data_IF_222877137251
#
_entry.id   IF_222877137251
#
_cell.length_a   1.000
_cell.length_b   1.000
_cell.length_c   1.000
_cell.angle_alpha   90.00
_cell.angle_beta   90.00
_cell.angle_gamma   90.00
#
_symmetry.space_group_name_H-M   'P 1'
#
loop_
_entity.id
_entity.type
_entity.pdbx_description
1 polymer ?
#
# COMPACT_ATOMS: atom_id res chain seq x y z
N UNK A 1 -13.68 47.82 -22.47
CA UNK A 1 -12.26 48.19 -22.03
C UNK A 1 -11.84 47.40 -20.68
N UNK A 2 -11.51 46.23 -20.40
CA UNK A 2 -10.95 46.29 -19.15
C UNK A 2 -10.35 44.60 -19.32
N UNK A 3 -9.35 44.80 -19.90
CA UNK A 3 -8.28 43.48 -20.27
C UNK A 3 -6.71 44.16 -19.92
N UNK A 4 -6.46 45.11 -19.23
CA UNK A 4 -5.39 45.52 -19.01
C UNK A 4 -4.95 46.29 -17.75
N UNK A 5 -4.98 45.16 -16.64
CA UNK A 5 -4.45 45.30 -15.68
C UNK A 5 -4.26 44.40 -14.56
N UNK A 6 -3.24 43.55 -15.29
CA UNK A 6 -2.67 42.61 -14.61
C UNK A 6 -1.32 42.31 -15.04
N UNK A 7 -0.59 42.52 -16.23
CA UNK A 7 0.69 42.53 -16.86
C UNK A 7 1.91 43.72 -16.25
N UNK A 8 2.09 43.91 -15.17
CA UNK A 8 2.68 44.86 -14.06
C UNK A 8 3.20 44.65 -12.74
N UNK A 9 2.94 43.35 -12.70
CA UNK A 9 3.79 43.07 -10.78
C UNK A 9 4.86 41.71 -11.66
N UNK A 10 5.92 42.06 -12.75
CA UNK A 10 6.22 41.04 -13.45
C UNK A 10 8.24 41.34 -13.27
N UNK A 11 8.25 42.22 -12.85
CA UNK A 11 9.42 43.14 -13.51
C UNK A 11 10.01 44.34 -12.41
N UNK A 12 9.92 43.36 -11.37
CA UNK A 12 10.79 44.08 -9.87
C UNK A 12 11.66 43.37 -8.92
N UNK A 13 12.01 42.06 -9.60
CA UNK A 13 12.84 40.89 -8.92
C UNK A 13 13.93 41.09 -9.60
N UNK A 14 14.79 41.86 -9.80
CA UNK A 14 16.03 41.41 -10.83
C UNK A 14 17.20 42.33 -10.68
N UNK A 15 17.45 43.01 -9.58
CA UNK A 15 18.52 43.75 -9.36
C UNK A 15 19.03 43.12 -7.60
N UNK A 16 20.19 42.71 -7.41
CA UNK A 16 20.71 42.44 -6.28
C UNK A 16 21.83 41.38 -5.96
N UNK A 17 22.35 41.63 -7.52
CA UNK A 17 23.64 40.66 -7.31
C UNK A 17 25.78 41.34 -7.30
N UNK A 18 26.01 41.65 -6.46
CA UNK A 18 27.59 41.72 -5.99
C UNK A 18 28.05 41.40 -4.62
N UNK A 19 29.20 41.00 -4.33
CA UNK A 19 30.32 41.19 -3.33
C UNK A 19 29.82 41.30 -1.91
N UNK A 20 30.07 39.80 -1.15
CA UNK A 20 31.66 39.90 -0.53
C UNK A 20 32.35 38.56 -0.69
N UNK A 21 33.48 38.53 -0.64
CA UNK A 21 34.22 37.47 -0.70
C UNK A 21 35.22 37.65 0.70
N UNK A 22 35.41 36.29 1.73
CA UNK A 22 36.38 36.98 2.63
C UNK A 22 36.89 35.82 2.68
N UNK A 23 38.35 35.88 2.75
CA UNK A 23 39.43 34.79 2.72
C UNK A 23 39.25 33.93 4.29
N UNK A 24 39.29 32.45 4.15
CA UNK A 24 39.97 31.69 4.97
C UNK A 24 40.89 30.81 4.39
N UNK A 25 42.17 31.10 4.44
CA UNK A 25 43.11 30.05 3.96
C UNK A 25 43.40 28.78 5.27
N UNK A 26 43.61 27.56 4.51
CA UNK A 26 43.43 25.93 5.64
C UNK A 26 44.12 26.51 6.56
N UNK A 27 44.34 26.35 7.68
CA UNK A 27 45.26 25.43 9.08
C UNK A 27 45.64 24.20 9.31
N UNK A 28 46.57 23.97 9.17
CA UNK A 28 47.20 22.40 9.22
C UNK A 28 47.66 22.32 10.87
N UNK A 29 46.75 21.14 11.72
CA UNK A 29 47.19 21.02 12.88
C UNK A 29 48.31 19.47 12.73
N UNK A 30 49.21 19.40 13.57
CA UNK A 30 49.87 18.69 13.47
C UNK A 30 49.37 17.04 14.43
N UNK A 31 50.47 16.14 13.59
CA UNK A 31 50.03 14.33 14.52
C UNK A 31 51.45 14.22 15.14
N UNK A 32 51.09 14.02 16.41
CA UNK A 32 52.13 13.82 16.95
C UNK A 32 52.41 12.49 17.67
N UNK A 33 53.80 12.09 17.33
CA UNK A 33 54.08 10.33 17.62
C UNK A 33 54.07 10.54 19.02
N UNK A 34 53.44 9.12 19.71
CA UNK A 34 53.97 8.26 20.57
C UNK A 34 53.83 7.01 20.49
N UNK A 35 55.32 6.14 20.65
CA UNK A 35 55.33 5.05 21.10
C UNK A 35 55.82 5.11 22.35
N UNK A 36 55.45 3.69 23.11
CA UNK A 36 56.49 2.77 22.82
C UNK A 36 55.90 1.15 23.68
N UNK A 37 57.25 0.26 23.10
CA UNK A 37 57.45 -0.83 23.18
C UNK A 37 56.30 -1.94 23.76
N UNK A 38 55.97 -2.95 23.60
CA UNK A 38 57.19 -4.42 23.42
C UNK A 38 56.30 -5.42 23.79
N UNK A 39 56.62 -7.04 24.25
CA UNK A 39 57.45 -7.41 23.31
C UNK A 39 56.87 -8.65 23.06
N UNK A 40 57.45 -9.86 22.36
CA UNK A 40 57.74 -11.05 21.36
C UNK A 40 56.95 -11.78 22.50
N UNK A 41 56.01 -13.11 21.36
CA UNK A 41 56.84 -14.25 20.94
C UNK A 41 56.01 -14.72 19.40
N UNK A 42 57.13 -15.83 18.96
CA UNK A 42 56.38 -16.57 17.86
C UNK A 42 57.16 -17.86 17.80
N UNK A 43 57.45 -18.93 17.63
CA UNK A 43 56.79 -18.91 16.58
C UNK A 43 55.52 -20.61 16.61
N UNK A 44 54.81 -21.33 15.41
CA UNK A 44 54.82 -22.31 14.60
C UNK A 44 54.94 -22.62 13.23
N UNK A 45 55.39 -22.98 12.96
CA UNK A 45 54.98 -23.52 11.32
C UNK A 45 54.95 -24.73 11.06
N UNK A 46 54.76 -24.91 9.39
CA UNK A 46 54.34 -26.11 8.85
C UNK A 46 54.21 -25.98 7.19
N UNK A 47 55.23 -26.85 6.41
CA UNK A 47 55.10 -27.03 4.75
C UNK A 47 55.45 -27.84 4.37
N UNK A 48 54.39 -28.50 3.14
CA UNK A 48 54.17 -29.41 2.34
C UNK A 48 53.72 -29.28 1.42
N UNK A 49 53.67 -28.84 0.21
CA UNK A 49 53.88 -30.03 -1.34
C UNK A 49 53.30 -31.08 -1.08
N UNK A 50 52.88 -31.66 -2.06
CA UNK A 50 52.36 -31.58 -3.39
C UNK A 50 52.71 -32.36 -4.16
N UNK A 51 52.85 -32.35 -5.57
CA UNK A 51 51.64 -31.84 -6.76
C UNK A 51 51.02 -33.06 -7.29
N UNK A 52 50.12 -32.40 -8.50
CA UNK A 52 49.57 -32.98 -9.27
C UNK A 52 47.94 -33.09 -9.69
N UNK A 53 47.51 -32.70 -10.92
CA UNK A 53 47.63 -32.73 -12.09
C UNK A 53 47.83 -33.63 -13.12
N UNK A 54 46.58 -33.44 -13.98
CA UNK A 54 46.28 -34.17 -15.30
C UNK A 54 44.76 -33.93 -16.22
N UNK A 55 44.62 -34.21 -17.35
CA UNK A 55 43.83 -33.36 -18.15
C UNK A 55 42.40 -33.68 -19.07
N UNK A 56 41.25 -33.42 -19.35
CA UNK A 56 41.08 -33.70 -20.48
C UNK A 56 41.22 -34.71 -21.38
N UNK A 57 39.64 -35.30 -22.10
CA UNK A 57 39.05 -34.70 -23.28
C UNK A 57 37.13 -34.92 -23.01
N UNK A 58 36.96 -34.38 -24.14
CA UNK A 58 35.28 -34.24 -24.72
C UNK A 58 35.43 -34.96 -25.82
N UNK A 59 33.74 -35.43 -26.08
CA UNK A 59 33.34 -36.21 -26.89
C UNK A 59 31.44 -35.85 -26.56
N UNK A 60 30.58 -35.88 -27.10
CA UNK A 60 30.52 -35.28 -28.54
C UNK A 60 29.04 -34.84 -28.84
N UNK A 61 28.90 -34.80 -29.90
CA UNK A 61 27.33 -34.45 -30.87
C UNK A 61 26.60 -35.06 -31.04
N UNK A 62 25.32 -34.68 -31.65
CA UNK A 62 23.98 -34.95 -32.36
C UNK A 62 22.73 -34.17 -32.58
N UNK A 63 22.93 -33.21 -32.94
CA UNK A 63 22.16 -33.24 -34.22
C UNK A 63 20.64 -34.11 -34.73
N UNK A 64 19.43 -33.35 -34.50
CA UNK A 64 18.51 -33.96 -35.30
C UNK A 64 16.94 -33.24 -35.19
N UNK A 65 16.35 -32.53 -36.08
CA UNK A 65 15.12 -31.52 -36.20
C UNK A 65 14.24 -32.04 -36.63
N UNK A 66 13.05 -31.46 -35.99
CA UNK A 66 11.75 -31.75 -36.65
C UNK A 66 10.42 -30.89 -36.08
N UNK A 67 10.22 -29.50 -36.90
CA UNK A 67 9.22 -28.89 -36.22
C UNK A 67 8.02 -29.28 -37.68
N UNK A 68 6.50 -28.72 -37.26
CA UNK A 68 5.48 -29.06 -38.37
C UNK A 68 4.60 -28.05 -37.52
N UNK A 69 3.77 -27.59 -38.38
CA UNK A 69 2.59 -26.04 -38.47
C UNK A 69 1.61 -26.84 -38.42
N UNK A 70 0.70 -26.49 -37.49
CA UNK A 70 -0.72 -26.45 -38.12
C UNK A 70 -1.55 -25.18 -37.30
N UNK A 71 -2.25 -24.59 -38.12
CA UNK A 71 -3.24 -23.50 -37.56
C UNK A 71 -4.32 -23.63 -36.99
N UNK A 72 -5.15 -22.92 -36.62
CA UNK A 72 -6.86 -22.07 -36.77
C UNK A 72 -7.95 -23.19 -36.76
N UNK A 73 -8.70 -22.87 -36.16
CA UNK A 73 -10.28 -22.83 -36.30
C UNK A 73 -10.76 -23.06 -34.86
N UNK A 74 -11.87 -21.84 -34.45
CA UNK A 74 -13.02 -21.35 -35.59
C UNK A 74 -13.80 -21.22 -35.38
N UNK A 75 -14.59 -20.63 -34.75
CA UNK A 75 -16.34 -20.63 -34.27
C UNK A 75 -16.28 -19.26 -33.90
N UNK A 76 -17.56 -18.55 -34.03
CA UNK A 76 -17.82 -17.06 -33.98
C UNK A 76 -19.76 -16.93 -33.90
N UNK A 77 -20.22 -16.53 -32.53
CA UNK A 77 -21.51 -15.83 -33.16
C UNK A 77 -21.66 -15.22 -31.29
N UNK A 78 -22.63 -14.08 -30.95
CA UNK A 78 -23.70 -13.58 -31.78
C UNK A 78 -25.06 -13.28 -31.54
N UNK A 79 -25.66 -12.35 -31.71
CA UNK A 79 -26.85 -12.06 -30.38
C UNK A 79 -26.64 -11.59 -28.81
N UNK A 80 -26.48 -10.41 -28.28
CA UNK A 80 -27.89 -9.30 -28.43
C UNK A 80 -29.18 -10.44 -28.62
N UNK A 81 -30.04 -9.33 -27.84
CA UNK A 81 -31.67 -9.33 -27.52
C UNK A 81 -31.66 -8.11 -26.45
N UNK A 82 -33.29 -7.54 -26.55
CA UNK A 82 -33.44 -6.78 -25.89
C UNK A 82 -35.09 -7.16 -26.20
N UNK A 83 -35.84 -6.41 -24.72
CA UNK A 83 -37.01 -5.94 -24.35
C UNK A 83 -37.03 -5.98 -22.99
N UNK A 84 -37.86 -5.44 -21.90
CA UNK A 84 -39.10 -4.82 -22.40
C UNK A 84 -40.55 -6.18 -22.55
N UNK A 85 -41.55 -5.89 -21.34
CA UNK A 85 -41.79 -4.97 -20.14
C UNK A 85 -41.98 -5.63 -18.85
N UNK A 86 -43.69 -5.53 -18.36
CA UNK A 86 -44.27 -4.80 -17.92
C UNK A 86 -44.83 -4.35 -16.73
N UNK A 87 -45.11 -3.30 -16.56
CA UNK A 87 -46.49 -2.66 -15.74
C UNK A 87 -46.47 -3.62 -14.23
N UNK A 88 -46.70 -2.36 -13.24
CA UNK A 88 -47.63 -2.88 -12.00
C UNK A 88 -47.61 -1.50 -10.86
N UNK A 89 -49.28 -1.24 -10.65
CA UNK A 89 -49.33 -0.05 -9.69
C UNK A 89 -50.66 -0.65 -9.24
N UNK A 90 -50.73 0.36 -8.05
CA UNK A 90 -51.11 0.34 -6.75
C UNK A 90 -51.06 -0.33 -5.56
N UNK A 91 -51.37 0.24 -4.50
CA UNK A 91 -52.36 1.42 -4.02
C UNK A 91 -52.26 2.23 -2.82
N UNK A 92 -52.54 3.05 -2.27
CA UNK A 92 -52.52 3.65 -1.20
C UNK A 92 -53.35 3.35 0.19
N UNK A 93 -52.97 3.63 1.34
CA UNK A 93 -53.86 3.10 2.87
C UNK A 93 -53.38 3.82 3.63
N UNK A 94 -53.68 5.01 3.54
CA UNK A 94 -53.68 5.92 5.21
C UNK A 94 -54.78 5.23 5.99
N UNK A 95 -54.82 5.53 6.99
CA UNK A 95 -55.67 5.57 8.14
C UNK A 95 -54.97 5.86 9.59
N UNK A 96 -55.73 6.94 10.10
CA UNK A 96 -55.86 7.38 11.82
C UNK A 96 -56.48 6.41 12.66
N UNK A 97 -55.71 6.70 13.68
CA UNK A 97 -56.54 6.63 14.99
C UNK A 97 -55.84 7.27 15.91
N UNK A 98 -56.60 7.96 17.39
CA UNK A 98 -55.44 8.76 17.68
C UNK A 98 -56.65 8.38 19.45
N UNK A 99 -55.89 8.87 20.75
CA UNK A 99 -56.69 8.97 21.80
C UNK A 99 -55.67 8.97 22.96
N UNK A 100 -55.36 9.63 23.98
CA UNK A 100 -56.08 9.74 25.41
C UNK A 100 -55.59 8.48 26.56
N UNK A 101 -54.91 8.87 27.10
CA UNK A 101 -54.47 10.21 28.23
C UNK A 101 -54.57 10.39 29.36
N UNK A 102 -53.76 10.76 30.83
CA UNK A 102 -53.36 10.56 31.93
C UNK A 102 -52.59 11.59 32.82
N UNK A 103 -52.99 12.38 33.41
CA UNK A 103 -52.27 13.14 34.46
C UNK A 103 -52.34 12.14 35.63
N UNK A 104 -51.08 12.09 36.39
CA UNK A 104 -50.71 13.52 37.69
C UNK A 104 -49.32 13.22 38.33
N UNK A 105 -49.25 14.73 38.36
CA UNK A 105 -48.25 14.57 40.23
C UNK A 105 -47.14 14.30 40.13
N UNK A 106 -46.15 14.78 40.02
CA UNK A 106 -45.56 15.75 41.23
C UNK A 106 -44.23 15.25 42.01
N UNK A 107 -42.66 15.81 42.29
CA UNK A 107 -41.87 15.43 43.26
C UNK A 107 -40.53 16.15 43.15
N UNK A 108 -40.29 17.11 43.44
CA UNK A 108 -39.49 17.74 43.88
C UNK A 108 -37.92 17.42 44.38
N UNK A 109 -36.78 17.11 44.02
CA UNK A 109 -35.47 17.15 44.87
C UNK A 109 -34.20 17.27 43.89
N UNK A 110 -33.05 17.57 44.88
CA UNK A 110 -31.73 17.92 44.77
C UNK A 110 -31.76 18.21 43.06
N UNK A 111 -30.33 19.07 43.47
CA UNK A 111 -29.19 18.93 41.68
C UNK A 111 -28.43 18.47 42.27
N UNK A 112 -27.60 17.42 41.39
CA UNK A 112 -26.21 16.84 41.67
C UNK A 112 -25.26 17.57 40.27
N UNK A 113 -23.52 17.93 40.60
CA UNK A 113 -22.96 18.55 39.65
C UNK A 113 -22.65 17.38 38.74
N UNK A 114 -23.14 16.69 38.15
CA UNK A 114 -22.44 15.52 37.39
C UNK A 114 -21.23 16.76 35.78
N UNK A 115 -20.11 16.15 36.25
CA UNK A 115 -19.26 16.26 35.51
C UNK A 115 -19.18 15.80 33.57
N UNK A 116 -19.44 16.54 32.62
CA UNK A 116 -19.78 15.97 31.38
C UNK A 116 -18.35 15.26 30.58
N UNK A 117 -18.33 13.59 31.16
CA UNK A 117 -17.74 12.61 30.00
C UNK A 117 -18.15 12.69 29.09
N UNK A 118 -17.21 13.24 27.74
CA UNK A 118 -17.70 13.29 26.60
C UNK A 118 -18.27 11.74 25.92
N UNK A 119 -19.89 12.25 25.99
CA UNK A 119 -20.18 10.43 24.92
C UNK A 119 -19.17 10.46 23.30
N UNK A 120 -18.63 9.41 23.58
CA UNK A 120 -17.93 8.77 22.40
C UNK A 120 -19.70 8.28 21.44
N UNK A 121 -19.66 8.73 20.54
CA UNK A 121 -20.95 8.40 19.81
C UNK A 121 -20.94 6.79 19.13
N UNK A 122 -21.80 5.48 19.83
CA UNK A 122 -21.98 4.48 19.74
C UNK A 122 -22.18 3.87 18.65
N UNK A 123 -21.25 4.99 17.21
CA UNK A 123 -22.45 4.44 15.45
C UNK A 123 -22.58 2.97 15.69
N UNK A 124 -24.04 2.41 15.29
CA UNK A 124 -24.50 0.96 15.18
C UNK A 124 -23.44 0.37 14.63
N UNK A 125 -23.96 -1.25 15.47
CA UNK A 125 -23.46 -2.11 15.22
C UNK A 125 -23.37 -2.78 13.68
N UNK A 126 -22.35 -2.96 13.17
CA UNK A 126 -22.48 -3.70 11.42
C UNK A 126 -22.97 -4.76 11.51
N UNK A 127 -24.43 -4.90 10.47
CA UNK A 127 -25.11 -5.89 10.65
C UNK A 127 -24.02 -7.53 10.53
N UNK A 128 -24.15 -8.75 11.39
CA UNK A 128 -23.37 -9.61 11.72
C UNK A 128 -23.28 -10.57 9.93
N UNK A 129 -24.49 -10.52 9.40
CA UNK A 129 -24.33 -10.99 7.90
C UNK A 129 -23.59 -10.12 7.06
N UNK A 130 -23.07 -9.13 7.65
CA UNK A 130 -21.47 -8.19 6.72
C UNK A 130 -20.56 -8.30 7.35
N UNK A 131 -20.13 -8.95 8.61
CA UNK A 131 -18.97 -8.43 9.37
C UNK A 131 -18.32 -10.23 9.80
N UNK A 132 -18.44 -10.93 8.91
CA UNK A 132 -17.38 -12.43 9.03
C UNK A 132 -16.33 -12.25 9.02
N UNK A 133 -15.33 -11.60 8.35
CA UNK A 133 -14.33 -11.41 8.48
C UNK A 133 -13.47 -11.19 9.89
N UNK A 134 -14.08 -9.89 10.56
CA UNK A 134 -13.35 -9.73 11.45
C UNK A 134 -14.76 -9.39 12.63
N UNK A 135 -15.09 -10.53 13.24
CA UNK A 135 -16.79 -10.17 13.99
C UNK A 135 -16.69 -9.61 15.41
N UNK A 136 -15.50 -9.07 15.66
CA UNK A 136 -15.64 -8.47 16.89
C UNK A 136 -15.15 -7.19 16.34
N UNK A 137 -14.85 -6.61 15.08
CA UNK A 137 -14.61 -5.39 14.58
C UNK A 137 -15.76 -4.66 14.33
N UNK A 138 -15.80 -3.27 14.82
CA UNK A 138 -16.97 -2.98 14.76
C UNK A 138 -16.71 -1.46 13.05
N UNK A 139 -17.80 -0.76 12.85
CA UNK A 139 -17.42 -0.02 12.09
C UNK A 139 -16.96 -0.15 10.33
N UNK A 140 -15.76 -1.20 10.48
CA UNK A 140 -15.19 -1.80 8.66
C UNK A 140 -16.55 -3.22 8.99
N UNK A 141 -16.97 -3.30 7.29
CA UNK A 141 -17.41 -3.93 6.97
C UNK A 141 -16.88 -5.15 5.54
N UNK A 142 -17.12 -6.09 5.38
CA UNK A 142 -16.35 -7.55 4.19
C UNK A 142 -16.35 -6.72 3.37
N UNK A 143 -17.30 -5.93 3.03
CA UNK A 143 -17.30 -5.31 1.42
C UNK A 143 -16.01 -4.34 1.36
N UNK A 144 -15.66 -3.95 2.38
CA UNK A 144 -14.58 -3.01 2.49
C UNK A 144 -13.20 -4.07 2.50
N UNK A 145 -13.32 -4.81 3.43
CA UNK A 145 -12.16 -5.78 3.69
C UNK A 145 -11.87 -6.56 2.00
N UNK A 146 -12.83 -6.87 1.78
CA UNK A 146 -12.46 -8.02 0.20
C UNK A 146 -11.86 -6.92 -1.04
N UNK A 147 -12.33 -5.59 -0.84
CA UNK A 147 -11.89 -4.56 -1.94
C UNK A 147 -10.39 -3.98 -1.53
N UNK A 148 -10.58 -3.85 -0.65
CA UNK A 148 -8.38 -3.73 0.10
C UNK A 148 -8.20 -5.08 -0.43
N UNK A 149 -8.43 -6.03 0.13
CA UNK A 149 -7.49 -7.08 0.04
C UNK A 149 -7.59 -7.75 -1.42
N UNK A 150 -8.61 -8.16 -2.46
CA UNK A 150 -8.67 -8.38 -3.46
C UNK A 150 -7.55 -6.94 -4.36
N UNK A 151 -8.02 -5.99 -4.12
CA UNK A 151 -7.50 -5.18 -5.23
C UNK A 151 -6.15 -4.82 -5.20
N UNK A 152 -5.66 -4.92 -3.89
CA UNK A 152 -3.78 -5.31 -3.65
C UNK A 152 -3.13 -6.53 -3.87
N UNK A 153 -3.59 -7.27 -3.93
CA UNK A 153 -3.29 -8.89 -4.09
C UNK A 153 -3.38 -8.82 -5.70
N UNK A 154 -4.13 -8.71 -6.22
CA UNK A 154 -4.55 -8.47 -7.87
C UNK A 154 -3.47 -7.45 -8.30
N UNK A 155 -2.94 -6.47 -7.60
CA UNK A 155 -2.04 -5.50 -8.14
C UNK A 155 -0.22 -5.84 -7.78
N UNK A 156 -0.56 -6.71 -6.68
CA UNK A 156 0.66 -7.62 -6.42
C UNK A 156 1.07 -8.96 -7.52
N UNK A 157 -0.02 -9.35 -8.05
CA UNK A 157 0.00 -9.89 -9.16
C UNK A 157 0.68 -9.90 -10.69
N UNK A 158 -0.53 -9.17 -10.83
CA UNK A 158 0.53 -8.25 -12.33
C UNK A 158 1.90 -7.47 -12.11
N UNK A 159 2.09 -6.89 -11.00
CA UNK A 159 3.63 -6.47 -10.58
C UNK A 159 4.90 -7.87 -10.72
N UNK A 160 4.22 -9.27 -10.10
CA UNK A 160 5.02 -10.17 -10.10
C UNK A 160 5.19 -10.99 -11.85
N UNK A 161 4.35 -10.50 -12.17
CA UNK A 161 4.14 -10.88 -13.83
C UNK A 161 4.88 -10.06 -14.38
N UNK A 162 5.50 -8.99 -14.02
CA UNK A 162 5.74 -7.86 -14.82
C UNK A 162 4.98 -6.88 -15.43
N UNK A 163 4.11 -6.99 -15.35
CA UNK A 163 2.87 -5.97 -16.28
C UNK A 163 2.87 -4.91 -15.74
N UNK A 164 3.38 -4.31 -14.69
CA UNK A 164 3.47 -2.83 -14.16
C UNK A 164 4.31 -2.02 -15.02
N UNK A 165 4.11 -0.97 -15.67
CA UNK A 165 4.52 0.09 -16.48
C UNK A 165 5.38 0.97 -15.49
N UNK A 166 6.31 1.66 -15.62
CA UNK A 166 6.92 2.75 -14.54
C UNK A 166 6.57 4.27 -15.51
N UNK A 167 6.78 5.44 -15.14
CA UNK A 167 6.79 6.87 -15.59
C UNK A 167 7.58 6.74 -17.15
N UNK A 168 8.56 6.14 -16.92
CA UNK A 168 9.35 5.76 -18.12
C UNK A 168 8.62 4.97 -19.44
N UNK A 169 7.40 4.48 -19.56
CA UNK A 169 7.23 3.79 -20.41
C UNK A 169 7.73 1.88 -19.96
N UNK A 170 8.91 2.09 -19.52
CA UNK A 170 9.24 0.77 -18.93
C UNK A 170 9.21 -0.12 -17.85
N UNK A 171 8.87 -1.39 -17.78
CA UNK A 171 8.11 -2.17 -16.92
C UNK A 171 8.65 -2.54 -15.61
N UNK A 172 8.19 -2.66 -14.42
CA UNK A 172 8.89 -3.41 -13.61
C UNK A 172 9.33 -5.06 -13.47
N UNK A 173 10.24 -4.91 -13.01
CA UNK A 173 11.12 -6.78 -12.90
C UNK A 173 9.42 -7.80 -12.57
N UNK A 174 9.58 -8.87 -13.33
CA UNK A 174 8.76 -10.19 -12.57
C UNK A 174 9.40 -10.42 -11.25
N UNK A 175 8.79 -10.43 -10.44
CA UNK A 175 8.99 -11.29 -8.77
C UNK A 175 9.25 -12.26 -8.40
N UNK A 176 10.65 -12.78 -8.18
CA UNK A 176 10.64 -14.11 -7.66
C UNK A 176 9.97 -14.68 -6.49
N UNK A 177 9.75 -13.89 -5.36
CA UNK A 177 9.34 -13.86 -3.96
C UNK A 177 8.29 -13.03 -3.43
N UNK A 178 6.92 -12.46 -4.35
CA UNK A 178 6.20 -12.23 -4.26
C UNK A 178 4.83 -12.35 -3.16
N UNK A 179 4.65 -12.37 -2.07
CA UNK A 179 3.91 -13.23 -1.15
C UNK A 179 2.33 -12.34 -1.30
N UNK A 180 1.29 -13.33 -1.38
CA UNK A 180 -0.14 -12.94 -1.45
C UNK A 180 -0.46 -12.44 0.22
N UNK A 181 -0.78 -10.99 0.29
CA UNK A 181 -1.30 -10.89 1.73
C UNK A 181 -2.40 -11.52 2.29
N UNK A 182 -2.69 -11.97 3.31
CA UNK A 182 -3.82 -11.76 4.17
C UNK A 182 -4.69 -10.83 4.82
N UNK A 183 -5.48 -10.77 5.13
CA UNK A 183 -6.40 -10.23 6.02
C UNK A 183 -5.87 -9.86 8.00
N UNK A 184 -6.10 -8.90 8.11
CA UNK A 184 -5.49 -9.18 9.25
C UNK A 184 -6.32 -8.50 10.52
N UNK A 185 -7.47 -8.84 11.29
CA UNK A 185 -8.01 -8.32 12.06
C UNK A 185 -7.26 -6.90 12.92
N UNK A 186 -6.11 -7.25 13.44
CA UNK A 186 -5.38 -6.42 14.55
C UNK A 186 -5.28 -5.20 13.81
N UNK A 187 -4.33 -5.37 12.92
CA UNK A 187 -4.23 -4.15 12.19
C UNK A 187 -5.33 -3.30 11.19
N UNK A 188 -6.18 -4.00 11.18
CA UNK A 188 -7.60 -3.16 11.42
C UNK A 188 -8.44 -2.00 12.18
N UNK A 189 -7.97 -2.90 13.66
CA UNK A 189 -8.15 -2.28 14.74
C UNK A 189 -7.66 -0.61 14.78
N UNK A 190 -5.99 -0.89 14.89
CA UNK A 190 -5.01 -0.06 14.48
C UNK A 190 -5.18 1.16 13.19
N UNK A 191 -6.26 0.98 12.31
CA UNK A 191 -6.37 1.34 10.75
C UNK A 191 -7.43 2.21 11.41
N UNK A 192 -8.45 1.58 12.59
CA UNK A 192 -9.69 2.39 12.56
C UNK A 192 -9.07 3.14 13.63
N UNK A 193 -8.34 3.17 14.70
CA UNK A 193 -8.38 4.45 15.31
C UNK A 193 -7.33 5.35 14.72
N UNK A 194 -6.39 4.94 14.23
CA UNK A 194 -5.65 6.04 12.98
C UNK A 194 -6.73 7.09 12.24
N UNK A 195 -7.59 6.10 11.75
CA UNK A 195 -8.32 7.08 10.62
C UNK A 195 -9.32 7.79 11.24
N UNK A 196 -10.04 7.56 12.59
CA UNK A 196 -11.06 8.01 13.91
C UNK A 196 -10.19 9.17 13.90
N UNK A 197 -9.01 9.83 14.07
CA UNK A 197 -8.49 10.59 14.42
C UNK A 197 -8.80 12.04 13.39
N UNK A 198 -8.75 11.55 12.59
CA UNK A 198 -9.27 12.72 10.88
C UNK A 198 -7.86 13.95 10.87
N UNK A 199 -8.70 15.18 10.94
CA UNK A 199 -7.35 15.96 10.62
C UNK A 199 -6.63 16.39 12.10
N UNK A 200 -7.17 15.90 12.97
CA UNK A 200 -5.76 15.62 14.10
C UNK A 200 -5.10 14.53 14.13
N UNK A 201 -4.62 13.84 12.81
CA UNK A 201 -3.88 12.67 12.46
C UNK A 201 -2.37 13.40 12.27
N UNK A 202 -1.49 12.80 13.06
CA UNK A 202 -0.36 13.80 12.49
C UNK A 202 0.74 12.85 11.52
N UNK A 203 1.60 12.99 11.83
CA UNK A 203 2.72 11.99 10.54
C UNK A 203 2.40 10.48 10.09
N UNK A 204 2.23 9.60 9.25
CA UNK A 204 2.17 8.33 8.59
C UNK A 204 2.86 7.51 10.26
N UNK A 205 2.43 7.16 10.75
CA UNK A 205 2.37 5.88 11.32
C UNK A 205 3.19 4.79 10.63
N UNK A 206 4.55 3.89 11.08
CA UNK A 206 5.76 3.44 10.69
C UNK A 206 6.20 3.46 11.78
N UNK A 207 6.39 1.86 12.43
CA UNK A 207 6.95 1.51 13.23
C UNK A 207 7.29 0.05 13.39
N UNK A 208 8.65 -0.70 14.19
CA UNK A 208 8.80 -1.75 13.93
C UNK A 208 7.94 -2.90 13.12
N UNK A 209 6.47 -2.87 13.67
CA UNK A 209 5.31 -4.27 13.70
C UNK A 209 4.52 -3.64 11.88
N UNK A 210 4.39 -2.30 11.95
CA UNK A 210 3.62 -1.83 10.81
C UNK A 210 3.93 -0.77 9.78
N UNK A 211 3.53 -0.60 9.09
CA UNK A 211 3.37 0.77 8.15
C UNK A 211 1.89 1.38 7.41
N UNK A 212 1.95 2.79 7.31
CA UNK A 212 0.91 3.11 7.27
C UNK A 212 0.45 3.88 5.65
N UNK A 213 -0.45 3.61 4.87
CA UNK A 213 -0.79 4.21 3.63
C UNK A 213 -1.99 4.96 4.21
N UNK A 214 -2.32 6.12 4.05
CA UNK A 214 -3.04 6.88 4.22
C UNK A 214 -3.68 7.82 3.30
N UNK A 215 -5.23 7.74 2.60
CA UNK A 215 -5.61 9.21 1.78
C UNK A 215 -6.92 9.91 2.17
N UNK A 216 -7.00 11.02 1.75
CA UNK A 216 -8.35 11.68 1.77
C UNK A 216 -8.92 11.77 0.47
N UNK A 217 -10.44 11.79 0.77
CA UNK A 217 -11.46 11.94 -0.91
C UNK A 217 -12.16 12.52 -0.50
N UNK A 218 -12.45 13.59 -1.49
CA UNK A 218 -13.68 14.38 -0.89
C UNK A 218 -14.84 13.66 -1.81
N UNK A 219 -16.04 13.83 -0.60
CA UNK A 219 -17.11 12.91 -0.79
C UNK A 219 -17.89 13.66 -1.83
N UNK A 220 -17.55 14.56 -3.02
CA UNK A 220 -17.97 14.53 -4.57
C UNK A 220 -17.01 13.06 -5.50
N UNK A 221 -15.81 13.51 -5.29
CA UNK A 221 -15.22 12.46 -5.88
C UNK A 221 -15.68 10.90 -5.84
N UNK A 222 -16.74 10.75 -4.98
CA UNK A 222 -17.03 9.11 -4.66
C UNK A 222 -18.03 9.05 -4.90
N UNK A 223 -18.49 8.32 -5.97
CA UNK A 223 -19.77 8.34 -7.10
C UNK A 223 -21.21 7.50 -6.44
N UNK A 224 -21.13 5.92 -6.39
CA UNK A 224 -21.99 5.41 -5.52
C UNK A 224 -22.23 6.10 -4.21
N UNK A 225 -24.46 6.21 -4.49
CA UNK A 225 -24.33 6.67 -2.99
C UNK A 225 -24.59 4.92 -2.06
N UNK A 226 -24.76 3.91 -2.74
CA UNK A 226 -25.15 2.57 -1.99
C UNK A 226 -23.88 2.10 -1.36
N UNK A 227 -22.43 2.26 -1.53
CA UNK A 227 -21.18 1.88 -1.56
C UNK A 227 -20.28 2.94 -0.72
N UNK A 228 -20.14 4.09 -0.42
CA UNK A 228 -19.17 4.79 -0.64
C UNK A 228 -17.94 4.52 -0.09
N UNK A 229 -17.86 4.26 0.97
CA UNK A 229 -16.90 3.47 1.94
C UNK A 229 -15.91 2.56 1.29
N UNK A 230 -16.88 1.92 0.51
CA UNK A 230 -16.18 0.47 -0.13
C UNK A 230 -15.14 1.19 -1.60
N UNK A 231 -16.27 2.39 -2.16
CA UNK A 231 -15.53 3.15 -3.67
C UNK A 231 -14.31 3.70 -3.25
N UNK A 232 -14.44 4.76 -1.86
CA UNK A 232 -13.16 5.51 -1.35
C UNK A 232 -12.42 4.24 -1.05
N UNK A 233 -12.16 3.28 -0.66
CA UNK A 233 -11.10 2.24 -0.61
C UNK A 233 -10.82 2.16 -1.77
N UNK A 234 -11.27 1.58 -2.69
CA UNK A 234 -10.66 1.29 -4.10
C UNK A 234 -10.08 2.65 -4.76
N UNK A 235 -10.61 3.71 -4.43
CA UNK A 235 -10.06 5.28 -5.09
C UNK A 235 -8.40 5.22 -4.46
N UNK A 236 -8.28 4.98 -3.20
CA UNK A 236 -7.58 5.12 -2.55
C UNK A 236 -6.46 3.83 -2.78
N UNK A 237 -6.46 2.89 -3.06
CA UNK A 237 -5.85 1.54 -3.67
C UNK A 237 -5.39 2.30 -5.22
N UNK A 238 -6.27 3.07 -5.85
CA UNK A 238 -5.38 3.72 -7.32
C UNK A 238 -4.54 4.77 -6.64
N UNK A 239 -4.80 5.83 -6.21
CA UNK A 239 -4.05 6.72 -5.49
C UNK A 239 -2.66 6.11 -4.65
N UNK A 240 -2.33 5.06 -4.05
CA UNK A 240 -1.35 4.75 -3.37
C UNK A 240 -0.74 4.13 -4.73
N UNK A 241 -1.34 3.26 -5.91
CA UNK A 241 -0.69 2.59 -6.56
C UNK A 241 0.17 3.35 -7.82
N UNK A 242 -0.86 4.65 -8.31
CA UNK A 242 -0.04 5.00 -9.66
C UNK A 242 1.13 5.33 -9.28
N UNK A 243 1.44 5.90 -8.04
CA UNK A 243 2.82 6.41 -7.90
C UNK A 243 4.03 5.96 -8.86
N UNK A 244 3.92 4.71 -8.68
CA UNK A 244 4.65 3.64 -9.93
C UNK A 244 4.30 4.59 -10.98
N UNK A 245 3.99 4.85 -11.71
CA UNK A 245 3.76 6.18 -13.16
C UNK A 245 3.91 7.48 -13.18
N UNK A 246 3.86 8.48 -11.85
CA UNK A 246 4.00 9.51 -11.58
C UNK A 246 5.27 10.05 -10.50
N UNK A 247 5.63 9.21 -10.21
CA UNK A 247 6.78 9.29 -9.46
C UNK A 247 8.46 9.15 -10.23
N UNK A 248 9.28 9.70 -9.13
CA UNK A 248 10.90 8.62 -9.85
C UNK A 248 10.54 7.47 -10.22
N UNK A 249 11.60 6.43 -11.30
CA UNK A 249 10.95 5.32 -11.55
C UNK A 249 11.83 4.39 -10.90
N UNK A 250 11.52 3.28 -10.57
CA UNK A 250 12.11 2.27 -9.38
C UNK A 250 13.29 1.63 -10.36
N UNK A 251 14.63 1.61 -9.90
CA UNK A 251 15.64 0.99 -10.88
C UNK A 251 15.68 -0.72 -10.70
N UNK A 252 16.12 -1.00 -11.65
CA UNK A 252 15.66 -2.38 -12.37
C UNK A 252 16.33 -3.93 -11.12
N UNK A 253 16.45 -3.12 -10.00
CA UNK A 253 17.15 -3.69 -9.20
C UNK A 253 16.11 -3.66 -7.46
N UNK A 254 15.32 -3.45 -8.16
CA UNK A 254 14.08 -2.94 -6.80
C UNK A 254 14.54 -2.23 -5.40
N UNK A 255 15.58 -1.99 -5.40
CA UNK A 255 15.87 -1.18 -4.51
C UNK A 255 14.99 -0.48 -3.54
N UNK A 256 14.38 0.22 -2.42
CA UNK A 256 14.07 0.94 -1.79
C UNK A 256 15.54 1.89 -1.40
N UNK A 257 15.60 3.16 -1.41
CA UNK A 257 16.89 3.98 -0.96
C UNK A 257 16.24 5.64 -0.30
N UNK A 258 16.78 5.90 0.28
CA UNK A 258 16.79 7.37 1.04
C UNK A 258 15.72 7.91 0.45
N UNK A 259 15.89 8.27 -0.73
CA UNK A 259 15.16 9.37 -1.61
C UNK A 259 14.02 8.73 -2.17
N UNK A 260 13.30 7.72 -1.71
CA UNK A 260 12.24 7.71 -2.07
C UNK A 260 11.00 7.57 -0.67
N UNK A 261 11.93 8.19 0.48
CA UNK A 261 11.19 8.08 1.74
C UNK A 261 10.50 9.78 1.72
N UNK A 262 11.23 10.87 0.81
CA UNK A 262 10.71 12.21 0.97
C UNK A 262 9.15 12.02 -0.45
N UNK A 263 9.57 10.84 -1.40
CA UNK A 263 8.44 11.17 -2.49
C UNK A 263 7.31 9.98 -2.33
N UNK A 264 6.22 10.55 -3.12
CA UNK A 264 4.90 9.26 -2.47
C UNK A 264 4.97 8.50 -3.22
N UNK A 265 5.89 7.84 -4.00
CA UNK A 265 6.24 6.46 -4.57
C UNK A 265 6.25 5.27 -2.95
N UNK A 266 7.11 5.88 -2.28
CA UNK A 266 6.88 4.96 -0.81
C UNK A 266 5.41 4.41 -0.33
N UNK A 267 4.24 5.02 -0.94
CA UNK A 267 2.80 4.44 -1.11
C UNK A 267 2.51 2.77 -2.10
N UNK A 268 3.20 3.14 -2.81
CA UNK A 268 3.26 1.90 -3.54
C UNK A 268 4.45 1.09 -2.97
N UNK A 269 5.59 1.28 -2.95
CA UNK A 269 6.21 0.34 -2.63
C UNK A 269 5.44 -0.29 -1.34
N UNK A 270 4.86 -0.03 -0.07
CA UNK A 270 4.64 -0.55 0.61
C UNK A 270 3.43 -1.47 0.04
N UNK A 271 2.65 -0.72 -0.76
CA UNK A 271 1.77 -2.54 -1.26
C UNK A 271 2.27 -3.28 -2.08
N UNK A 272 3.73 -2.63 -2.86
CA UNK A 272 4.51 -3.87 -2.75
C UNK A 272 5.30 -4.51 -2.66
N UNK A 273 5.70 -4.39 -1.25
CA UNK A 273 6.58 -5.05 -0.25
C UNK A 273 6.52 -6.58 -0.36
N UNK A 274 7.60 -7.43 -1.18
CA UNK A 274 7.35 -9.20 -0.85
C UNK A 274 7.10 -9.81 0.21
N UNK A 275 8.04 -9.17 1.32
CA UNK A 275 8.19 -9.51 2.36
C UNK A 275 6.71 -9.19 3.50
N UNK A 276 6.10 -8.30 3.48
CA UNK A 276 4.66 -7.77 3.98
C UNK A 276 3.78 -9.13 2.96
N UNK A 277 2.99 -9.47 4.54
CA UNK A 277 1.66 -10.61 4.12
C UNK A 277 0.80 -10.91 4.71
N UNK A 278 0.53 -9.42 5.57
CA UNK A 278 -0.54 -9.11 6.18
C UNK A 278 -0.89 -7.74 5.64
N UNK A 279 -2.62 -7.04 5.65
CA UNK A 279 -2.80 -6.20 5.52
C UNK A 279 -3.91 -5.90 6.35
N UNK A 280 -4.60 -4.71 6.75
CA UNK A 280 -5.76 -4.38 7.90
C UNK A 280 -6.20 -3.02 7.60
N UNK A 281 -7.40 -2.87 6.87
CA UNK A 281 -7.66 -1.28 6.34
C UNK A 281 -8.85 -0.87 7.18
N UNK A 282 -9.64 0.49 6.54
CA UNK A 282 -10.61 0.96 7.28
C UNK A 282 -10.85 2.50 6.08
N UNK A 283 -11.81 2.81 6.15
CA UNK A 283 -12.34 3.83 6.07
C UNK A 283 -13.46 4.72 6.68
N UNK A 284 -12.64 5.45 7.39
CA UNK A 284 -13.79 6.69 8.34
C UNK A 284 -14.39 7.80 7.61
N UNK A 285 -15.23 8.69 7.91
CA UNK A 285 -16.33 9.69 7.86
C UNK A 285 -15.43 10.78 8.57
N UNK A 286 -14.91 11.76 7.73
CA UNK A 286 -14.10 12.80 8.02
C UNK A 286 -14.81 14.44 7.37
N UNK A 287 -15.95 15.09 7.98
CA UNK A 287 -16.54 16.05 7.53
C UNK A 287 -16.36 15.90 5.72
N UNK A 288 -16.23 16.59 5.35
CA UNK A 288 -16.79 16.37 4.02
C UNK A 288 -15.62 15.34 2.67
N UNK A 289 -14.91 14.39 3.52
CA UNK A 289 -14.13 13.88 3.07
C UNK A 289 -14.11 12.05 3.58
N UNK A 290 -13.82 11.39 2.86
CA UNK A 290 -13.40 9.96 3.10
C UNK A 290 -11.98 9.76 3.63
N UNK A 291 -11.86 9.52 5.01
CA UNK A 291 -10.31 9.17 5.11
C UNK A 291 -10.08 8.14 5.09
N UNK A 292 -9.38 7.32 4.27
CA UNK A 292 -9.24 5.82 3.76
C UNK A 292 -7.63 5.53 4.87
N UNK A 293 -7.57 4.42 5.22
CA UNK A 293 -6.12 3.70 6.53
C UNK A 293 -6.02 2.44 6.02
N UNK A 294 -4.78 1.87 5.42
CA UNK A 294 -4.55 0.95 5.46
C UNK A 294 -3.05 0.51 5.75
N UNK A 295 -3.50 -0.29 7.04
CA UNK A 295 -1.85 -0.88 7.58
C UNK A 295 -0.70 -2.06 7.27
N UNK A 296 0.11 -2.33 7.09
CA UNK A 296 1.11 -3.45 6.60
C UNK A 296 1.81 -4.21 7.59
N UNK A 297 2.24 -5.31 7.17
CA UNK A 297 2.81 -5.95 8.18
C UNK A 297 3.46 -7.26 7.62
N UNK A 298 4.94 -8.01 7.54
CA UNK A 298 5.98 -6.68 8.51
C UNK A 298 6.18 -5.74 7.50
N UNK A 299 6.60 -4.61 8.47
CA UNK A 299 6.67 -3.49 7.42
C UNK A 299 7.93 -3.25 6.54
N UNK A 300 7.33 -2.22 5.13
CA UNK A 300 8.44 -2.11 4.28
C UNK A 300 8.90 -1.14 4.13
N UNK A 301 9.73 -0.72 3.21
CA UNK A 301 10.02 0.32 2.73
C UNK A 301 11.18 0.70 3.67
N UNK A 302 12.31 -0.39 3.99
CA UNK A 302 13.52 -0.02 4.12
C UNK A 302 14.75 0.29 3.78
N UNK A 303 15.38 1.01 3.92
CA UNK A 303 16.10 2.13 3.03
C UNK A 303 17.16 0.71 3.14
N UNK A 304 18.07 1.08 1.76
CA UNK A 304 18.62 0.04 0.79
C UNK A 304 17.95 -1.57 1.19
N UNK A 305 16.64 -1.77 1.04
CA UNK A 305 16.23 -3.36 1.28
C UNK A 305 15.66 -2.98 -0.37
N UNK A 306 15.44 -4.55 -0.52
CA UNK A 306 14.64 -4.68 -1.95
C UNK A 306 13.30 -4.82 -2.01
N UNK A 307 12.53 -4.02 -1.87
CA UNK A 307 11.20 -4.44 -2.67
C UNK A 307 10.40 -5.65 -2.67
N UNK A 308 11.27 -6.34 -3.95
CA UNK A 308 11.06 -7.48 -4.17
C UNK A 308 12.19 -8.12 -4.57
N UNK A 309 12.66 -9.37 -4.49
CA UNK A 309 13.47 -10.06 -5.42
C UNK A 309 13.40 -9.97 -7.15
N UNK A 310 13.94 -9.24 -7.81
CA UNK A 310 13.42 -9.31 -9.19
C UNK A 310 13.80 -10.33 -9.77
N UNK A 311 13.04 -11.34 -11.13
CA UNK A 311 13.35 -12.50 -11.29
C UNK A 311 12.48 -13.30 -11.82
N UNK A 312 12.61 -14.55 -12.29
CA UNK A 312 11.41 -15.28 -12.45
C UNK A 312 10.58 -15.80 -11.26
N UNK A 313 8.96 -15.60 -12.26
CA UNK A 313 8.15 -15.60 -10.82
C UNK A 313 7.83 -16.82 -9.98
N UNK A 314 7.80 -16.56 -8.54
CA UNK A 314 7.76 -17.87 -7.68
C UNK A 314 8.81 -18.78 -7.22
N UNK A 315 9.98 -18.34 -8.10
CA UNK A 315 11.23 -18.90 -7.63
C UNK A 315 12.11 -18.91 -6.66
N UNK A 316 11.74 -18.28 -5.89
CA UNK A 316 11.79 -17.41 -4.86
C UNK A 316 11.24 -17.50 -3.49
N UNK A 317 10.13 -17.98 -3.37
CA UNK A 317 8.75 -17.90 -2.32
C UNK A 317 9.78 -18.11 -0.92
N UNK A 318 9.13 -17.99 0.03
CA UNK A 318 9.37 -18.32 1.69
C UNK A 318 8.85 -19.00 2.02
N UNK A 319 10.33 -19.77 2.53
CA UNK A 319 9.72 -20.67 3.45
C UNK A 319 8.56 -21.25 4.42
N UNK A 320 7.54 -22.12 4.15
CA UNK A 320 6.13 -22.12 4.15
C UNK A 320 5.19 -21.45 3.52
N UNK A 321 5.78 -21.08 2.33
CA UNK A 321 4.60 -20.66 0.98
C UNK A 321 4.97 -21.61 0.02
N UNK A 322 3.84 -21.37 -1.16
CA UNK A 322 3.95 -22.21 -2.40
C UNK A 322 3.83 -21.27 -3.23
N UNK A 323 3.81 -21.77 -4.40
CA UNK A 323 3.21 -20.85 -5.47
C UNK A 323 2.04 -20.99 -6.20
N UNK A 324 1.20 -20.34 -5.84
CA UNK A 324 -0.32 -19.77 -6.93
C UNK A 324 0.41 -19.38 -8.33
N UNK A 325 0.57 -20.31 -9.47
CA UNK A 325 0.65 -20.36 -10.43
C UNK A 325 -0.40 -19.75 -11.31
N UNK A 326 -1.45 -19.28 -10.91
CA UNK A 326 -2.49 -18.59 -11.73
C UNK A 326 -2.67 -16.90 -11.13
N UNK A 327 -1.75 -17.16 -9.98
CA UNK A 327 -1.53 -15.78 -9.18
C UNK A 327 -0.19 -14.96 -9.85
N UNK A 328 0.94 -16.25 -10.13
CA UNK A 328 2.07 -16.08 -9.31
C UNK A 328 2.81 -14.95 -8.25
N UNK A 329 1.75 -15.58 -7.08
CA UNK A 329 1.89 -15.24 -6.09
C UNK A 329 2.12 -16.37 -5.10
N UNK A 330 3.24 -15.83 -4.02
CA UNK A 330 3.81 -17.11 -3.07
C UNK A 330 2.46 -16.92 -1.68
N UNK A 331 1.81 -18.14 -1.92
CA UNK A 331 0.88 -18.17 -0.98
C UNK A 331 1.64 -19.09 0.25
N UNK A 332 0.63 -18.72 1.52
CA UNK A 332 0.45 -19.68 2.51
C UNK A 332 -0.31 -20.49 2.37
N UNK A 333 -0.20 -22.08 3.09
CA UNK A 333 -1.50 -23.05 3.95
C UNK A 333 -2.28 -22.43 4.36
N UNK A 334 -3.96 -22.21 3.86
CA UNK A 334 -4.81 -21.60 4.07
C UNK A 334 -5.19 -20.30 3.82
N UNK A 335 -4.73 -19.77 3.07
CA UNK A 335 -4.68 -18.48 2.41
C UNK A 335 -5.31 -17.70 1.06
#
# INVERSE_FOLDING_TARGET
>A
MRYLAILLIALLVFEGVRSQATDTSPQTEPVENTEPTGAETTPAAGKTTGPGGETTPAAGETTGPGGETTPAEGATTGGTGTGAETTGAGEIGETTAAGSGGTTTGGTGAGETTTAAGEKTTEAPVPPATNQMCPNNRRTNDKIRKKALDMTNWRRSVLAQGQVEKRNGVYMPTAANMQKLRYDCDLELIARDRAEACEALGSEANTADYQENRYYIPKSDVASAEAPRVDAMAASIKEWWKRVRLDEPIGLQCYFRAKHESLQVRTFTRMAWANTNKMGCTVQECGDQWHAVCLYSPPGNKVEERIYIPGTTCTMCPAGTSCDRSLGLCVAPGS
#
